data_IF_105727685297
#
_entry.id   IF_105727685297
#
_cell.length_a   1.000
_cell.length_b   1.000
_cell.length_c   1.000
_cell.angle_alpha   90.00
_cell.angle_beta   90.00
_cell.angle_gamma   90.00
#
_symmetry.space_group_name_H-M   'P 1'
#
loop_
_entity.id
_entity.type
_entity.pdbx_description
1 polymer ?
#
# COMPACT_ATOMS: atom_id res chain seq x y z
N UNK A 1 -7.33 -80.22 22.81
CA UNK A 1 -6.37 -79.80 22.15
C UNK A 1 -6.57 -77.91 22.74
N UNK A 2 -6.08 -77.32 23.35
CA UNK A 2 -5.91 -75.77 23.97
C UNK A 2 -3.94 -76.10 23.96
N UNK A 3 -3.46 -74.83 22.42
CA UNK A 3 -2.17 -74.48 22.96
C UNK A 3 -2.35 -73.13 23.36
N UNK A 4 -1.60 -72.94 24.35
CA UNK A 4 -1.39 -71.69 24.64
C UNK A 4 -0.05 -71.28 23.86
N UNK A 5 0.15 -69.68 23.49
CA UNK A 5 1.39 -69.09 22.83
C UNK A 5 1.46 -67.49 23.49
N UNK A 6 1.93 -66.67 24.56
CA UNK A 6 2.26 -65.86 24.55
C UNK A 6 2.57 -64.68 23.21
N UNK A 7 1.86 -63.57 23.33
CA UNK A 7 2.46 -63.02 22.64
C UNK A 7 2.80 -61.72 23.63
N UNK A 8 4.05 -60.99 23.24
CA UNK A 8 4.86 -60.05 23.97
C UNK A 8 3.95 -58.34 23.16
N UNK A 9 4.22 -57.82 24.88
CA UNK A 9 3.99 -56.60 24.71
C UNK A 9 5.18 -55.92 23.96
N UNK A 10 4.78 -55.57 22.75
CA UNK A 10 5.55 -54.61 21.60
C UNK A 10 5.14 -52.56 22.55
N UNK A 11 5.75 -52.08 22.87
CA UNK A 11 5.92 -50.58 23.73
C UNK A 11 5.27 -49.78 22.32
N UNK A 12 4.28 -49.09 22.17
CA UNK A 12 4.02 -47.71 21.10
C UNK A 12 4.85 -46.87 21.56
N UNK A 13 6.01 -46.65 20.41
CA UNK A 13 6.69 -45.70 20.44
C UNK A 13 5.91 -44.49 20.40
N UNK A 14 6.09 -43.29 20.92
CA UNK A 14 5.68 -42.02 20.82
C UNK A 14 6.12 -41.88 19.24
N UNK A 15 4.89 -41.91 18.50
CA UNK A 15 4.74 -41.11 17.14
C UNK A 15 4.93 -39.43 17.46
N UNK A 16 6.28 -39.21 17.34
CA UNK A 16 6.90 -38.14 17.46
C UNK A 16 6.32 -37.40 15.81
N UNK A 17 4.77 -36.29 16.27
CA UNK A 17 4.35 -35.83 15.14
C UNK A 17 5.48 -34.57 14.83
N UNK A 18 5.64 -34.87 13.62
CA UNK A 18 6.87 -34.15 13.10
C UNK A 18 6.08 -32.36 12.70
N UNK A 19 5.89 -31.79 13.64
CA UNK A 19 5.03 -30.53 12.31
C UNK A 19 5.40 -30.76 11.29
N UNK A 20 4.35 -31.05 10.37
CA UNK A 20 4.35 -30.40 8.92
C UNK A 20 4.76 -28.77 8.43
N UNK A 21 5.94 -28.41 8.19
CA UNK A 21 6.56 -27.45 8.09
C UNK A 21 5.98 -27.22 6.61
N UNK A 22 4.86 -26.15 7.14
CA UNK A 22 3.85 -25.68 6.05
C UNK A 22 5.27 -24.82 5.16
N UNK A 23 5.13 -25.19 3.89
CA UNK A 23 6.31 -24.61 2.66
C UNK A 23 5.27 -23.14 2.83
N UNK A 24 6.10 -22.33 3.48
CA UNK A 24 6.15 -20.63 3.31
C UNK A 24 5.85 -20.57 1.96
N UNK A 25 4.49 -20.38 1.46
CA UNK A 25 4.49 -19.76 0.14
C UNK A 25 4.85 -18.08 -0.24
N UNK A 26 5.86 -17.68 0.90
CA UNK A 26 6.46 -16.84 0.87
C UNK A 26 7.67 -16.48 -0.18
N UNK A 27 8.22 -17.21 -0.64
CA UNK A 27 9.48 -16.86 -1.39
C UNK A 27 9.23 -17.77 -2.82
N UNK A 28 8.47 -17.53 -3.34
CA UNK A 28 8.10 -17.84 -4.46
C UNK A 28 8.41 -17.21 -5.50
N UNK A 29 8.43 -15.59 -5.32
CA UNK A 29 8.45 -14.24 -6.28
C UNK A 29 10.21 -14.37 -6.80
N UNK A 30 11.33 -14.78 -5.55
CA UNK A 30 12.45 -14.23 -5.65
C UNK A 30 13.33 -15.38 -6.59
N UNK A 31 13.15 -15.08 -7.30
CA UNK A 31 13.81 -15.98 -8.78
C UNK A 31 14.75 -14.74 -9.94
N UNK A 32 15.80 -15.13 -9.63
CA UNK A 32 16.83 -14.34 -10.73
C UNK A 32 16.31 -14.44 -12.07
N UNK A 33 16.58 -13.55 -12.65
CA UNK A 33 16.21 -12.77 -14.04
C UNK A 33 17.06 -11.71 -14.08
N UNK A 34 16.54 -11.21 -15.48
CA UNK A 34 17.58 -10.19 -16.48
C UNK A 34 16.10 -9.33 -17.23
N UNK A 35 16.09 -8.03 -16.51
CA UNK A 35 14.93 -6.80 -17.58
C UNK A 35 15.82 -5.81 -17.80
N UNK A 36 15.67 -5.57 -18.96
CA UNK A 36 16.45 -4.35 -19.64
C UNK A 36 18.32 -4.03 -19.82
N UNK A 37 18.61 -5.51 -19.23
CA UNK A 37 20.05 -5.91 -19.10
C UNK A 37 20.55 -5.71 -17.60
N UNK A 38 19.36 -5.47 -16.29
CA UNK A 38 19.68 -5.45 -15.24
C UNK A 38 19.65 -7.12 -14.93
N UNK A 39 20.72 -7.74 -14.22
CA UNK A 39 20.21 -8.68 -13.05
C UNK A 39 19.76 -8.51 -12.35
N UNK A 40 18.65 -8.96 -12.00
CA UNK A 40 17.75 -8.86 -10.29
C UNK A 40 16.93 -10.03 -10.09
N UNK A 41 15.81 -9.91 -9.38
CA UNK A 41 14.76 -10.72 -8.84
C UNK A 41 13.55 -10.33 -9.31
N UNK A 42 12.63 -11.44 -9.66
CA UNK A 42 11.18 -11.48 -10.16
C UNK A 42 11.12 -10.95 -8.61
N UNK A 43 9.56 -10.12 -8.54
CA UNK A 43 8.60 -9.62 -7.61
C UNK A 43 7.05 -9.63 -7.98
N UNK A 44 6.31 -9.56 -7.46
CA UNK A 44 4.73 -9.39 -7.45
C UNK A 44 4.62 -7.94 -7.72
N UNK A 45 4.91 -7.40 -6.93
CA UNK A 45 4.70 -5.78 -7.10
C UNK A 45 5.86 -5.65 -8.59
N UNK A 46 5.17 -4.47 -9.58
CA UNK A 46 6.17 -3.96 -10.84
C UNK A 46 6.79 -2.54 -10.02
N UNK A 47 8.19 -3.55 -9.61
CA UNK A 47 9.33 -2.70 -9.29
C UNK A 47 10.32 -2.41 -10.68
N UNK A 48 10.84 -1.45 -11.07
CA UNK A 48 11.91 -0.77 -11.89
C UNK A 48 13.25 -0.76 -11.60
N UNK A 49 14.00 -1.36 -11.96
CA UNK A 49 15.25 -1.37 -11.31
C UNK A 49 16.35 -0.90 -12.28
N UNK A 50 16.81 -0.20 -11.76
CA UNK A 50 18.10 1.26 -12.05
C UNK A 50 19.29 0.24 -12.76
N UNK A 51 19.61 1.12 -13.85
CA UNK A 51 20.92 0.43 -14.67
C UNK A 51 22.01 1.21 -13.73
N UNK A 52 23.13 0.39 -13.78
CA UNK A 52 24.65 0.53 -13.52
C UNK A 52 24.55 0.99 -11.93
N UNK A 53 23.67 0.35 -11.42
CA UNK A 53 23.31 0.79 -9.96
C UNK A 53 24.99 0.17 -9.13
N UNK A 54 25.95 0.95 -8.37
CA UNK A 54 27.04 0.69 -7.27
C UNK A 54 27.23 0.65 -6.25
N UNK A 55 27.27 0.03 -5.27
CA UNK A 55 27.74 0.66 -3.82
C UNK A 55 28.76 2.21 -3.59
N UNK A 56 28.27 3.07 -3.12
CA UNK A 56 28.83 4.06 -3.20
C UNK A 56 30.57 4.10 -2.36
N UNK A 57 31.49 5.08 -3.19
CA UNK A 57 33.01 4.92 -2.72
C UNK A 57 32.77 4.68 -0.71
N UNK A 58 33.96 3.85 -0.58
CA UNK A 58 34.24 3.68 1.07
C UNK A 58 32.72 2.22 1.29
N UNK A 59 31.87 1.78 0.54
CA UNK A 59 31.12 0.65 0.79
C UNK A 59 31.71 -0.54 0.00
N UNK A 60 31.31 -1.57 1.10
CA UNK A 60 32.27 -3.07 0.10
C UNK A 60 30.79 -3.81 0.88
N UNK A 61 30.65 -5.11 -0.37
CA UNK A 61 30.02 -6.00 0.25
C UNK A 61 29.88 -6.02 1.51
N UNK A 62 30.71 -6.35 2.34
CA UNK A 62 31.11 -6.54 4.08
C UNK A 62 30.36 -5.59 4.63
N UNK A 63 30.67 -4.16 4.65
CA UNK A 63 30.55 -3.03 5.80
C UNK A 63 29.13 -2.50 4.81
N UNK A 64 28.57 -2.80 4.07
CA UNK A 64 27.30 -1.83 3.69
C UNK A 64 26.28 -2.01 4.62
N UNK A 65 25.25 -0.61 5.17
CA UNK A 65 24.36 -1.16 5.95
C UNK A 65 23.54 -1.43 5.12
N UNK A 66 22.92 -2.40 6.82
CA UNK A 66 21.99 -3.43 6.77
C UNK A 66 20.55 -3.02 6.44
N UNK A 67 19.53 -3.29 5.68
CA UNK A 67 18.32 -2.66 6.34
C UNK A 67 17.18 -4.01 7.03
N UNK A 68 16.45 -3.50 7.87
CA UNK A 68 14.76 -4.03 8.20
C UNK A 68 13.76 -3.27 7.79
N UNK A 69 12.81 -4.22 7.60
CA UNK A 69 11.41 -3.63 7.04
C UNK A 69 10.72 -4.15 8.21
N UNK A 70 9.85 -3.59 8.66
CA UNK A 70 8.81 -3.45 9.61
C UNK A 70 7.57 -3.12 9.55
N UNK A 71 6.63 -4.59 9.29
CA UNK A 71 5.31 -4.29 8.75
C UNK A 71 4.23 -3.13 10.22
N UNK A 72 3.55 -2.65 9.78
CA UNK A 72 2.76 -1.93 11.43
C UNK A 72 1.38 -2.85 11.52
N UNK A 73 0.84 -3.54 10.90
CA UNK A 73 0.41 -4.39 10.79
C UNK A 73 0.41 -5.29 9.45
N UNK A 74 -0.25 -6.99 10.03
CA UNK A 74 -1.07 -7.58 8.78
C UNK A 74 0.46 -8.66 8.00
N UNK A 75 1.26 -8.68 7.19
CA UNK A 75 2.10 -9.46 6.45
C UNK A 75 2.49 -8.95 5.36
N UNK A 76 4.05 -9.82 5.27
CA UNK A 76 4.32 -8.89 4.07
C UNK A 76 3.84 -10.27 2.47
N UNK A 77 2.99 -10.71 2.78
CA UNK A 77 2.72 -11.92 2.05
C UNK A 77 0.96 -11.56 2.14
N UNK A 78 0.49 -9.99 1.97
CA UNK A 78 -0.44 -9.49 1.86
C UNK A 78 -0.96 -9.52 0.41
N UNK A 79 -0.13 -9.40 -0.90
CA UNK A 79 0.00 -9.43 -2.08
C UNK A 79 -0.35 -7.50 -2.77
N UNK A 80 0.02 -6.88 -1.49
CA UNK A 80 -0.37 -5.07 -1.88
C UNK A 80 0.33 -4.70 -0.79
N UNK A 81 0.13 -4.13 -0.13
CA UNK A 81 0.96 -2.93 0.58
C UNK A 81 2.42 -3.42 1.45
N UNK A 82 2.55 -4.21 2.48
CA UNK A 82 3.56 -4.56 3.11
C UNK A 82 4.44 -5.63 2.14
N UNK A 83 3.97 -6.54 1.19
CA UNK A 83 5.14 -7.52 0.39
C UNK A 83 5.77 -6.39 -0.28
N UNK A 84 5.40 -5.36 -1.15
CA UNK A 84 5.74 -4.13 -2.44
C UNK A 84 6.89 -3.86 -1.51
N UNK A 85 6.68 -3.31 0.00
CA UNK A 85 8.43 -2.80 0.50
C UNK A 85 9.08 -3.63 0.86
N UNK A 86 8.42 -4.62 1.17
CA UNK A 86 9.86 -6.04 1.41
C UNK A 86 10.26 -6.68 0.03
N UNK A 87 9.39 -6.57 -1.28
CA UNK A 87 10.28 -6.90 -2.33
C UNK A 87 11.19 -6.05 -2.46
N UNK A 88 10.93 -4.63 -2.44
CA UNK A 88 12.15 -3.96 -2.55
C UNK A 88 13.37 -3.82 -1.79
N UNK A 89 13.07 -4.12 -0.62
CA UNK A 89 14.62 -4.26 0.23
C UNK A 89 15.41 -5.32 0.02
N UNK A 90 14.83 -6.72 -0.28
CA UNK A 90 15.23 -7.51 -1.25
C UNK A 90 16.31 -7.27 -2.52
N UNK A 91 14.95 -7.09 -3.65
CA UNK A 91 15.42 -6.53 -4.58
C UNK A 91 16.47 -5.29 -4.94
N UNK A 92 16.83 -4.61 -4.42
CA UNK A 92 17.99 -3.53 -4.53
C UNK A 92 19.16 -4.75 -3.50
N UNK A 93 19.19 -4.92 -2.47
CA UNK A 93 20.34 -5.96 -2.24
C UNK A 93 20.76 -6.64 -2.92
N UNK A 94 20.01 -7.62 -3.40
CA UNK A 94 20.46 -8.36 -4.68
C UNK A 94 21.05 -7.70 -5.82
N UNK A 95 20.27 -6.78 -6.55
CA UNK A 95 21.20 -6.02 -7.69
C UNK A 95 22.16 -5.34 -7.03
N UNK A 96 22.67 -4.90 -5.83
CA UNK A 96 23.98 -4.55 -5.65
C UNK A 96 24.57 -5.51 -4.92
N UNK A 97 24.66 -7.03 -5.50
CA UNK A 97 25.50 -8.03 -4.99
C UNK A 97 25.56 -8.36 -3.31
N UNK A 98 24.57 -7.56 -2.27
CA UNK A 98 24.71 -7.83 -1.05
C UNK A 98 24.00 -8.84 -0.58
N UNK A 99 23.06 -8.91 -1.46
CA UNK A 99 22.59 -11.02 -0.94
C UNK A 99 22.53 -11.47 -2.30
N UNK A 100 22.45 -13.41 -2.31
CA UNK A 100 22.89 -13.85 -3.63
C UNK A 100 21.26 -14.50 -3.24
N UNK A 101 20.90 -14.38 -5.09
CA UNK A 101 19.60 -14.98 -4.98
C UNK A 101 19.52 -16.71 -4.74
N UNK A 102 18.50 -17.02 -3.59
CA UNK A 102 18.50 -18.49 -4.22
C UNK A 102 16.95 -19.12 -4.19
N UNK A 103 17.50 -20.08 -5.49
CA UNK A 103 16.23 -20.67 -6.01
C UNK A 103 14.92 -20.93 -5.35
N UNK A 104 15.15 -21.48 -3.92
CA UNK A 104 13.59 -20.60 -3.10
C UNK A 104 13.81 -21.11 -1.69
N UNK A 105 13.67 -20.15 -0.58
CA UNK A 105 13.64 -20.47 0.76
C UNK A 105 15.01 -19.71 1.34
N UNK A 106 15.41 -18.03 0.60
CA UNK A 106 16.68 -17.76 1.72
C UNK A 106 16.09 -17.51 3.13
N UNK A 107 16.55 -18.62 3.68
CA UNK A 107 16.56 -18.25 5.51
C UNK A 107 17.52 -17.37 5.91
N UNK A 108 18.27 -17.21 5.19
CA UNK A 108 19.86 -16.48 5.52
C UNK A 108 20.27 -15.14 4.93
N UNK A 109 18.75 -13.93 4.38
CA UNK A 109 19.05 -13.10 3.81
C UNK A 109 19.75 -12.16 4.86
N UNK A 110 20.18 -11.32 4.55
CA UNK A 110 21.27 -10.21 5.13
C UNK A 110 20.05 -9.30 5.65
N UNK A 111 18.94 -8.72 4.92
CA UNK A 111 18.36 -7.54 5.73
C UNK A 111 17.03 -8.80 6.18
N UNK A 112 16.32 -8.34 7.08
CA UNK A 112 15.48 -9.12 7.95
C UNK A 112 13.85 -8.02 7.91
N UNK A 113 12.59 -9.30 8.01
CA UNK A 113 11.78 -8.84 8.11
C UNK A 113 11.11 -8.69 9.70
N UNK A 114 10.17 -7.89 9.67
CA UNK A 114 9.36 -8.05 11.32
C UNK A 114 7.81 -7.90 11.28
N UNK A 115 7.17 -8.61 11.03
CA UNK A 115 5.84 -8.71 11.38
C UNK A 115 5.48 -8.48 12.70
N UNK A 116 5.24 -7.47 13.80
CA UNK A 116 4.41 -7.53 14.90
C UNK A 116 3.37 -7.77 14.68
N UNK A 117 2.88 -8.73 15.87
CA UNK A 117 1.39 -8.22 16.23
C UNK A 117 1.13 -6.99 17.32
N UNK A 118 -0.14 -6.35 17.50
CA UNK A 118 -0.60 -5.52 17.85
C UNK A 118 -0.19 -5.24 18.89
N UNK A 119 0.74 -3.86 19.68
CA UNK A 119 1.41 -3.83 20.70
C UNK A 119 2.89 -3.92 20.61
N UNK A 120 3.02 -4.80 19.54
CA UNK A 120 5.01 -5.66 19.51
C UNK A 120 5.72 -4.19 18.64
N UNK A 121 4.88 -3.16 18.29
CA UNK A 121 6.15 -2.53 17.15
C UNK A 121 7.16 -2.04 18.26
N UNK A 122 7.06 -1.76 19.15
CA UNK A 122 8.09 -1.25 20.14
C UNK A 122 9.39 -2.12 20.23
N UNK A 123 8.98 -3.76 20.71
CA UNK A 123 10.06 -4.91 20.53
C UNK A 123 10.80 -4.92 19.16
N UNK A 124 9.65 -4.54 18.71
CA UNK A 124 10.54 -4.94 16.78
C UNK A 124 11.56 -4.06 16.79
N UNK A 125 11.51 -2.50 17.10
CA UNK A 125 12.12 -1.15 16.73
C UNK A 125 13.31 -1.96 17.28
N UNK A 126 13.06 -2.14 18.48
CA UNK A 126 14.27 -2.33 19.93
C UNK A 126 14.99 -3.84 19.27
N UNK A 127 14.37 -4.63 18.84
CA UNK A 127 15.38 -5.97 17.80
C UNK A 127 15.94 -5.15 16.69
N UNK A 128 15.36 -4.50 16.19
CA UNK A 128 16.16 -3.80 14.61
C UNK A 128 17.92 -3.15 15.21
N UNK A 129 16.89 -2.51 16.42
CA UNK A 129 18.04 -1.36 16.84
C UNK A 129 19.65 -2.27 17.41
N UNK A 130 19.13 -3.08 17.97
CA UNK A 130 19.43 -4.10 18.59
C UNK A 130 20.51 -4.94 17.98
N UNK A 131 20.05 -5.45 16.91
CA UNK A 131 20.59 -6.07 15.32
C UNK A 131 21.32 -5.33 14.50
N UNK A 132 21.64 -4.16 15.08
CA UNK A 132 22.77 -3.03 13.98
C UNK A 132 22.08 -2.58 12.25
N UNK A 133 20.98 -2.74 12.24
CA UNK A 133 20.00 -2.24 11.26
C UNK A 133 20.30 -0.81 11.28
N UNK A 134 20.71 0.03 10.47
CA UNK A 134 20.87 1.30 10.00
C UNK A 134 20.07 1.62 8.89
N UNK A 135 19.20 0.65 8.05
CA UNK A 135 18.00 1.59 7.56
C UNK A 135 16.76 0.51 7.72
N UNK A 136 15.80 1.15 9.11
CA UNK A 136 14.66 0.43 9.17
C UNK A 136 13.85 1.04 8.11
N UNK A 137 12.65 0.32 7.17
CA UNK A 137 11.61 0.87 6.55
C UNK A 137 10.33 0.14 7.57
N UNK A 138 9.85 1.63 8.25
CA UNK A 138 8.34 1.40 8.61
C UNK A 138 7.38 1.52 7.78
N UNK A 139 6.83 0.47 7.37
CA UNK A 139 5.23 0.54 6.88
C UNK A 139 4.06 0.48 6.87
N UNK A 140 3.56 1.79 7.05
CA UNK A 140 2.13 2.29 7.40
C UNK A 140 2.19 3.47 8.97
N UNK A 141 1.32 3.88 8.73
CA UNK A 141 0.66 5.15 9.82
C UNK A 141 0.83 4.31 11.30
N UNK A 142 0.39 3.69 11.38
CA UNK A 142 0.17 3.36 12.90
C UNK A 142 1.25 2.92 13.72
N UNK A 143 2.89 3.28 12.83
CA UNK A 143 4.14 3.13 13.74
C UNK A 143 4.22 4.52 14.60
N UNK A 144 3.10 5.52 14.26
CA UNK A 144 3.81 6.74 14.45
C UNK A 144 3.78 6.69 16.31
N UNK A 145 2.53 6.16 17.19
CA UNK A 145 2.34 6.51 18.54
C UNK A 145 3.53 5.16 19.23
N UNK A 146 4.19 4.50 18.68
CA UNK A 146 4.89 3.40 19.17
C UNK A 146 6.29 3.78 18.99
N UNK A 147 6.54 4.79 17.97
CA UNK A 147 8.19 5.46 18.01
C UNK A 147 7.74 6.21 18.50
N UNK A 148 6.70 7.31 19.11
CA UNK A 148 7.11 8.50 19.90
C UNK A 148 7.53 7.98 21.40
N UNK A 149 6.94 6.93 21.69
CA UNK A 149 7.34 6.51 22.87
C UNK A 149 8.44 5.73 22.73
N UNK A 150 9.81 5.62 22.37
CA UNK A 150 10.97 4.66 22.52
C UNK A 150 11.85 5.66 23.91
N UNK A 151 12.32 4.69 24.36
CA UNK A 151 13.05 4.64 25.48
C UNK A 151 14.34 5.61 25.01
N UNK A 152 15.04 6.74 26.11
CA UNK A 152 16.14 7.22 25.54
C UNK A 152 16.89 6.66 25.30
N UNK A 153 17.48 5.33 25.80
CA UNK A 153 18.83 4.44 25.65
C UNK A 153 18.63 3.99 24.06
N UNK A 154 17.27 3.92 23.71
CA UNK A 154 17.63 3.33 22.05
C UNK A 154 17.49 4.82 20.90
N UNK A 155 17.16 6.05 21.87
CA UNK A 155 17.64 7.18 21.44
C UNK A 155 18.34 7.46 20.97
N UNK A 156 19.35 7.22 21.87
CA UNK A 156 20.70 7.23 21.82
C UNK A 156 21.67 6.46 21.25
N UNK A 157 21.24 5.20 20.94
CA UNK A 157 21.38 4.07 19.71
C UNK A 157 21.43 4.49 18.62
N UNK A 158 20.00 5.14 18.42
CA UNK A 158 19.50 5.09 16.83
C UNK A 158 20.90 6.72 16.42
N UNK A 159 21.14 7.94 17.50
CA UNK A 159 22.06 8.60 17.20
C UNK A 159 23.69 8.44 17.03
N UNK A 160 24.01 7.64 17.89
CA UNK A 160 25.15 6.87 17.84
C UNK A 160 25.46 6.30 16.74
N UNK A 161 24.92 5.34 15.91
CA UNK A 161 24.70 4.15 14.87
C UNK A 161 24.25 4.67 13.48
N UNK A 162 23.99 6.19 13.48
CA UNK A 162 23.61 6.80 12.68
C UNK A 162 22.22 6.12 11.41
N UNK A 163 21.63 5.95 12.58
CA UNK A 163 20.39 4.97 12.20
C UNK A 163 19.02 6.07 11.42
N UNK A 164 18.68 5.32 9.92
CA UNK A 164 17.69 6.34 9.43
C UNK A 164 16.60 5.47 9.68
N UNK A 165 15.54 6.30 9.60
CA UNK A 165 14.04 5.43 9.55
C UNK A 165 13.28 6.04 8.54
N UNK A 166 13.10 5.00 7.13
CA UNK A 166 12.02 5.32 6.01
C UNK A 166 10.71 5.58 6.36
N UNK A 167 9.71 6.11 6.54
CA UNK A 167 8.57 6.09 7.06
C UNK A 167 7.47 6.24 5.89
N UNK A 168 7.29 5.19 5.74
CA UNK A 168 6.00 4.40 4.62
C UNK A 168 4.74 5.12 4.87
N UNK A 169 4.04 6.15 4.57
CA UNK A 169 2.64 6.21 4.87
C UNK A 169 2.13 7.34 5.59
N UNK A 170 3.60 7.87 6.79
CA UNK A 170 3.22 8.89 7.54
C UNK A 170 4.56 9.48 7.55
N UNK A 171 4.39 11.02 8.05
CA UNK A 171 5.53 11.88 7.63
C UNK A 171 5.41 12.74 9.39
N UNK A 172 6.03 12.48 9.90
CA UNK A 172 6.04 12.95 11.50
C UNK A 172 6.76 14.13 11.62
N UNK A 173 7.67 14.72 10.44
CA UNK A 173 8.09 15.95 10.06
C UNK A 173 7.30 16.89 10.57
N UNK A 174 5.92 16.99 9.17
CA UNK A 174 4.93 17.41 8.83
C UNK A 174 3.79 17.53 9.99
N UNK A 175 3.49 16.28 10.84
CA UNK A 175 3.25 15.98 12.00
C UNK A 175 3.19 17.45 13.13
N UNK A 176 4.88 16.90 13.39
CA UNK A 176 5.41 18.41 13.92
C UNK A 176 5.20 19.46 13.91
N UNK A 177 4.77 19.98 12.15
CA UNK A 177 5.04 21.29 11.84
C UNK A 177 3.64 21.99 11.89
N UNK A 178 2.87 20.93 11.66
CA UNK A 178 1.47 20.92 11.75
C UNK A 178 0.99 21.13 13.29
N UNK A 179 2.00 20.83 14.30
CA UNK A 179 1.46 21.22 15.87
C UNK A 179 1.11 19.73 16.35
N UNK A 180 1.44 18.73 16.04
CA UNK A 180 1.34 17.98 16.55
C UNK A 180 2.17 17.49 17.95
N UNK A 181 2.04 17.48 18.78
CA UNK A 181 2.88 17.71 20.23
C UNK A 181 3.75 16.25 20.34
N UNK A 182 2.91 15.06 20.48
CA UNK A 182 4.09 13.97 20.20
C UNK A 182 5.01 14.08 19.23
N UNK A 183 4.92 14.47 18.37
CA UNK A 183 5.66 14.32 16.96
C UNK A 183 6.51 15.41 16.85
N UNK A 184 6.53 16.41 17.92
CA UNK A 184 7.45 17.49 17.90
C UNK A 184 8.50 17.26 18.89
N UNK A 185 7.28 16.68 19.97
CA UNK A 185 8.54 16.05 21.02
C UNK A 185 9.82 14.93 20.61
N UNK A 186 8.97 14.07 19.63
CA UNK A 186 9.89 13.19 19.09
C UNK A 186 10.74 13.81 18.36
N UNK A 187 10.90 14.76 17.50
CA UNK A 187 11.31 15.29 16.15
C UNK A 187 12.68 15.79 17.38
N UNK A 188 12.34 16.61 18.44
CA UNK A 188 13.37 17.23 19.44
C UNK A 188 14.41 16.40 19.62
N UNK A 189 13.92 14.96 20.24
CA UNK A 189 14.63 14.11 21.08
C UNK A 189 15.41 12.83 20.15
N UNK A 190 14.62 12.60 18.72
CA UNK A 190 15.55 11.84 17.93
C UNK A 190 16.44 13.18 17.25
N UNK A 191 15.87 14.18 16.48
CA UNK A 191 17.16 14.94 16.56
C UNK A 191 17.30 14.80 14.27
N UNK A 192 17.69 15.29 13.61
CA UNK A 192 17.97 15.69 12.19
C UNK A 192 18.57 14.99 11.56
N UNK A 193 18.71 14.39 10.11
CA UNK A 193 18.91 13.18 9.61
C UNK A 193 18.64 11.80 9.77
N UNK A 194 17.36 11.76 10.35
CA UNK A 194 17.26 9.98 10.56
C UNK A 194 15.74 9.70 10.06
N UNK A 195 14.74 10.63 9.52
CA UNK A 195 13.87 10.71 8.97
C UNK A 195 13.23 10.47 7.78
N UNK A 196 13.41 9.66 7.00
CA UNK A 196 13.19 9.61 4.94
C UNK A 196 11.13 9.15 5.16
N UNK A 197 10.41 10.19 5.33
CA UNK A 197 9.09 10.15 4.66
C UNK A 197 8.93 9.99 3.18
N UNK A 198 7.50 8.78 3.09
CA UNK A 198 7.25 8.19 1.99
C UNK A 198 6.04 8.64 2.28
N UNK A 199 5.32 9.27 1.06
CA UNK A 199 4.10 10.01 1.31
C UNK A 199 3.59 10.28 -0.11
N UNK A 200 2.23 9.39 -0.66
CA UNK A 200 1.78 9.27 -1.80
C UNK A 200 0.50 10.32 -1.68
N UNK A 201 -0.08 10.96 -2.68
CA UNK A 201 -0.79 11.18 -3.19
C UNK A 201 -2.05 10.51 -4.17
N UNK A 202 -2.67 9.27 -3.45
CA UNK A 202 -3.56 8.75 -3.91
C UNK A 202 -4.76 9.22 -4.60
N UNK A 203 -4.95 10.26 -4.36
CA UNK A 203 -6.30 10.71 -4.64
C UNK A 203 -6.34 11.70 -6.33
N UNK A 204 -4.78 11.51 -6.94
CA UNK A 204 -4.93 11.49 -8.20
C UNK A 204 -4.90 10.49 -8.90
N UNK A 205 -4.55 9.37 -9.13
CA UNK A 205 -4.97 7.86 -9.79
C UNK A 205 -6.06 7.37 -9.58
N UNK A 206 -6.65 7.48 -7.93
CA UNK A 206 -8.02 7.29 -7.66
C UNK A 206 -9.04 8.51 -9.03
N UNK A 207 -8.68 9.40 -8.89
CA UNK A 207 -9.78 10.38 -9.67
C UNK A 207 -9.68 10.11 -11.34
N UNK A 208 -8.50 9.40 -11.73
CA UNK A 208 -8.61 8.91 -13.32
C UNK A 208 -9.54 7.13 -12.90
N UNK A 209 -8.96 6.63 -12.10
CA UNK A 209 -10.23 5.08 -11.60
C UNK A 209 -11.33 5.29 -11.55
N UNK A 210 -11.86 6.81 -11.05
CA UNK A 210 -13.14 7.12 -10.89
C UNK A 210 -13.92 7.73 -12.51
N UNK A 211 -13.22 8.63 -12.98
CA UNK A 211 -13.72 8.81 -14.37
C UNK A 211 -13.86 7.65 -15.15
N UNK A 212 -12.65 6.76 -15.18
CA UNK A 212 -12.85 5.50 -16.30
C UNK A 212 -14.15 4.86 -16.10
N UNK A 213 -14.27 4.36 -14.73
CA UNK A 213 -15.44 4.25 -14.06
C UNK A 213 -16.83 4.39 -14.86
N UNK A 214 -17.08 5.72 -14.89
CA UNK A 214 -17.94 5.99 -15.13
C UNK A 214 -18.35 6.25 -16.69
N UNK A 215 -17.08 6.79 -17.50
CA UNK A 215 -17.30 6.09 -18.74
C UNK A 215 -17.27 4.71 -19.43
N UNK A 216 -16.55 3.68 -18.49
CA UNK A 216 -17.19 2.32 -19.13
C UNK A 216 -18.86 2.48 -18.51
N UNK A 217 -19.17 2.24 -17.35
CA UNK A 217 -20.57 2.38 -17.07
C UNK A 217 -21.71 2.55 -17.99
N UNK A 218 -21.25 4.17 -18.88
CA UNK A 218 -21.81 5.13 -19.91
C UNK A 218 -22.19 3.93 -21.19
N UNK A 219 -21.12 3.49 -21.49
CA UNK A 219 -20.94 2.62 -22.48
C UNK A 219 -21.70 1.11 -22.43
N UNK A 220 -21.56 0.41 -21.44
CA UNK A 220 -22.39 -1.03 -21.08
C UNK A 220 -23.29 -0.97 -20.63
N UNK A 221 -23.90 0.16 -19.78
CA UNK A 221 -25.07 0.05 -18.95
C UNK A 221 -26.13 1.33 -19.05
N UNK A 222 -26.25 1.24 -20.60
CA UNK A 222 -26.66 2.08 -21.61
C UNK A 222 -28.32 2.19 -20.95
N UNK A 223 -28.65 0.78 -21.29
CA UNK A 223 -29.96 0.94 -20.65
C UNK A 223 -30.30 -0.04 -19.79
N UNK A 224 -29.58 0.22 -18.68
CA UNK A 224 -29.37 -0.16 -17.53
C UNK A 224 -28.46 0.52 -16.22
N UNK A 225 -29.12 1.78 -15.91
CA UNK A 225 -28.53 3.00 -15.40
C UNK A 225 -28.78 2.55 -14.22
N UNK A 226 -29.35 1.26 -13.41
CA UNK A 226 -29.37 1.23 -11.82
C UNK A 226 -28.20 0.20 -11.93
N UNK A 227 -27.49 -0.38 -12.66
CA UNK A 227 -26.14 -1.27 -12.30
C UNK A 227 -24.81 -0.23 -12.52
N UNK A 228 -25.29 1.13 -12.91
CA UNK A 228 -23.73 2.20 -12.81
C UNK A 228 -23.74 2.42 -11.30
N UNK A 229 -23.42 1.55 -10.46
CA UNK A 229 -23.17 1.56 -9.10
C UNK A 229 -22.04 0.79 -8.57
N UNK A 230 -21.07 2.09 -7.77
CA UNK A 230 -19.97 1.45 -6.33
C UNK A 230 -20.19 1.13 -5.21
N UNK A 231 -19.89 0.44 -4.66
CA UNK A 231 -20.13 0.15 -3.18
C UNK A 231 -18.35 0.18 -2.73
N UNK A 232 -18.27 1.49 -1.71
CA UNK A 232 -16.73 1.39 -1.36
C UNK A 232 -16.95 1.01 -0.08
N UNK A 233 -15.94 0.63 1.08
CA UNK A 233 -15.36 1.03 2.62
C UNK A 233 -13.86 0.92 2.80
N UNK A 234 -13.52 1.45 4.07
CA UNK A 234 -12.09 1.53 4.03
C UNK A 234 -11.90 0.79 5.31
N UNK A 235 -10.40 0.45 5.56
CA UNK A 235 -10.22 0.01 6.90
C UNK A 235 -9.79 1.03 7.91
N UNK A 236 -9.48 1.78 7.97
CA UNK A 236 -9.48 3.19 9.09
C UNK A 236 -9.81 4.96 8.61
N UNK A 237 -10.16 5.63 9.21
CA UNK A 237 -10.53 6.71 8.58
C UNK A 237 -9.42 7.93 9.13
N UNK A 238 -8.53 7.65 7.71
CA UNK A 238 -6.87 7.97 7.75
C UNK A 238 -6.13 8.83 6.25
N UNK A 239 -5.94 10.29 5.49
CA UNK A 239 -5.47 10.25 4.09
C UNK A 239 -5.39 9.09 3.59
N UNK A 240 -4.16 8.32 3.91
CA UNK A 240 -3.81 6.96 3.72
C UNK A 240 -4.95 5.86 3.19
N UNK A 241 -6.27 5.72 3.56
CA UNK A 241 -7.53 5.13 3.23
C UNK A 241 -8.27 6.27 2.61
N UNK A 242 -8.88 7.12 3.16
CA UNK A 242 -9.79 7.94 2.44
C UNK A 242 -9.44 8.59 1.18
N UNK A 243 -8.40 8.85 0.97
CA UNK A 243 -7.71 9.76 -0.60
C UNK A 243 -8.15 8.99 -1.76
N UNK A 244 -8.18 7.09 -1.44
CA UNK A 244 -8.61 6.59 -2.66
C UNK A 244 -9.86 6.62 -2.93
N UNK A 245 -10.64 6.61 -1.99
CA UNK A 245 -12.20 6.95 -2.10
C UNK A 245 -12.58 8.34 -2.26
N UNK A 246 -12.00 9.17 -1.72
CA UNK A 246 -11.87 10.54 -2.00
C UNK A 246 -11.88 11.08 -3.79
N UNK A 247 -10.72 10.49 -4.24
CA UNK A 247 -10.18 10.92 -5.57
C UNK A 247 -10.97 10.14 -6.63
N UNK A 248 -11.91 8.99 -6.06
CA UNK A 248 -12.49 7.81 -7.32
C UNK A 248 -14.30 8.73 -7.18
N UNK A 249 -14.49 9.00 -5.99
CA UNK A 249 -15.94 9.55 -6.01
C UNK A 249 -15.47 11.34 -6.80
N UNK A 250 -14.57 11.99 -6.77
CA UNK A 250 -14.49 12.98 -7.17
C UNK A 250 -14.44 12.71 -8.93
N UNK A 251 -13.73 11.95 -9.24
CA UNK A 251 -13.76 11.47 -11.02
C UNK A 251 -15.00 11.16 -11.03
N UNK A 252 -16.08 10.40 -10.58
CA UNK A 252 -17.43 9.85 -10.94
C UNK A 252 -18.07 11.12 -10.89
N UNK A 253 -17.93 12.13 -10.56
CA UNK A 253 -18.61 13.47 -10.16
C UNK A 253 -18.42 14.06 -10.93
N UNK A 254 -16.86 14.60 -11.09
CA UNK A 254 -16.79 15.29 -12.51
C UNK A 254 -17.30 15.18 -13.65
N UNK A 255 -17.38 13.24 -14.07
CA UNK A 255 -17.75 13.24 -15.19
C UNK A 255 -19.36 12.83 -15.42
N UNK A 256 -20.05 12.51 -14.47
CA UNK A 256 -21.69 13.06 -14.23
C UNK A 256 -21.96 14.08 -14.09
N UNK A 257 -20.85 15.60 -14.21
CA UNK A 257 -21.29 16.72 -14.28
C UNK A 257 -21.11 17.25 -16.13
N UNK A 258 -20.41 16.37 -16.52
CA UNK A 258 -20.34 16.51 -18.46
C UNK A 258 -21.47 15.50 -19.06
N UNK A 259 -21.81 14.46 -18.39
CA UNK A 259 -22.92 13.53 -18.58
C UNK A 259 -23.96 13.23 -17.91
N UNK A 260 -24.56 14.18 -18.22
CA UNK A 260 -25.94 14.41 -17.12
C UNK A 260 -27.13 13.25 -16.68
N UNK A 261 -27.24 12.68 -18.27
CA UNK A 261 -28.20 11.11 -18.55
C UNK A 261 -27.42 9.93 -18.06
N UNK A 262 -26.21 9.98 -18.18
CA UNK A 262 -25.30 9.21 -17.68
C UNK A 262 -24.58 8.54 -16.51
N UNK A 263 -25.23 9.14 -15.46
CA UNK A 263 -24.54 8.90 -13.79
C UNK A 263 -24.60 7.68 -13.72
N UNK A 264 -22.96 7.57 -12.83
CA UNK A 264 -22.56 6.67 -12.11
C UNK A 264 -22.94 7.03 -10.49
N UNK A 265 -23.15 6.03 -9.92
CA UNK A 265 -23.77 6.62 -8.23
C UNK A 265 -22.71 5.62 -7.22
N UNK A 266 -22.62 6.04 -6.09
CA UNK A 266 -22.42 5.35 -5.09
C UNK A 266 -23.83 4.99 -4.39
N UNK A 267 -23.28 3.51 -4.00
CA UNK A 267 -24.54 2.51 -3.55
C UNK A 267 -24.77 3.55 -1.97
N UNK A 268 -23.96 3.69 -1.40
CA UNK A 268 -23.98 4.01 0.00
C UNK A 268 -23.67 5.74 -0.10
N UNK A 269 -24.43 5.90 1.05
CA UNK A 269 -24.48 7.93 1.23
C UNK A 269 -23.39 7.68 2.39
N UNK A 270 -23.30 6.28 3.40
CA UNK A 270 -22.78 6.68 4.66
C UNK A 270 -21.22 5.29 3.87
N UNK A 271 -20.47 5.85 4.11
CA UNK A 271 -18.74 4.68 3.51
C UNK A 271 -18.39 4.00 5.35
N UNK A 272 -18.31 3.08 5.38
CA UNK A 272 -18.02 2.55 6.74
C UNK A 272 -16.23 2.73 6.51
N UNK A 273 -15.22 3.17 7.04
CA UNK A 273 -13.95 3.23 7.08
C UNK A 273 -13.32 2.57 8.08
N UNK A 274 -13.98 2.10 9.07
CA UNK A 274 -13.34 1.13 10.55
C UNK A 274 -13.78 0.02 10.09
N UNK A 275 -13.30 -0.99 8.92
CA UNK A 275 -13.50 -2.18 9.72
C UNK A 275 -12.13 -2.66 9.54
N UNK A 276 -10.84 -2.14 9.88
CA UNK A 276 -9.92 -2.95 9.83
C UNK A 276 -9.37 -3.41 8.91
N UNK A 277 -8.23 -4.18 8.88
CA UNK A 277 -7.42 -5.01 7.66
C UNK A 277 -7.34 -6.41 8.24
N UNK A 278 -8.34 -6.81 9.21
CA UNK A 278 -8.40 -8.28 9.49
C UNK A 278 -9.81 -8.72 8.89
N UNK A 279 -9.02 -9.88 8.32
CA UNK A 279 -10.11 -10.84 7.49
C UNK A 279 -11.19 -11.52 8.54
N UNK A 280 -12.16 -11.91 8.32
CA UNK A 280 -13.22 -12.45 9.14
C UNK A 280 -13.92 -11.77 10.35
N UNK A 281 -13.35 -10.41 10.35
CA UNK A 281 -13.77 -9.33 11.27
C UNK A 281 -15.20 -9.26 10.94
N UNK A 282 -16.30 -9.38 12.38
CA UNK A 282 -18.08 -8.79 11.98
C UNK A 282 -18.15 -7.77 11.32
N UNK A 283 -17.40 -6.71 11.97
CA UNK A 283 -17.69 -5.22 10.58
C UNK A 283 -17.18 -5.41 9.31
N UNK A 284 -16.24 -6.21 8.98
CA UNK A 284 -15.45 -6.42 7.46
C UNK A 284 -16.69 -7.12 6.66
N UNK A 285 -16.95 -8.38 7.54
CA UNK A 285 -18.17 -9.21 6.68
C UNK A 285 -19.16 -8.02 6.28
N UNK A 286 -19.92 -7.15 7.25
CA UNK A 286 -20.48 -6.55 7.21
C UNK A 286 -20.96 -5.94 5.95
N UNK A 287 -19.26 -5.00 5.61
CA UNK A 287 -19.42 -4.23 5.11
C UNK A 287 -18.97 -4.79 3.64
N UNK A 288 -18.46 -5.30 3.57
CA UNK A 288 -17.94 -6.89 2.18
C UNK A 288 -19.74 -6.96 1.61
N UNK A 289 -20.57 -7.34 2.53
CA UNK A 289 -21.94 -7.97 2.25
C UNK A 289 -23.13 -6.59 1.83
N UNK A 290 -22.36 -5.43 2.23
CA UNK A 290 -22.82 -3.87 1.55
C UNK A 290 -22.78 -3.77 0.44
N UNK A 291 -20.82 -3.91 -0.20
CA UNK A 291 -20.66 -3.66 -0.77
C UNK A 291 -20.90 -4.43 -2.49
N UNK A 292 -20.83 -5.65 -2.11
CA UNK A 292 -21.24 -6.77 -3.41
C UNK A 292 -22.35 -6.58 -3.92
N UNK A 293 -23.13 -5.42 -2.86
CA UNK A 293 -24.87 -5.42 -3.85
C UNK A 293 -24.26 -4.45 -5.23
N UNK A 294 -23.24 -3.31 -5.40
CA UNK A 294 -22.90 -2.65 -6.26
C UNK A 294 -22.60 -3.78 -7.77
N UNK A 295 -22.13 -3.17 -8.81
CA UNK A 295 -21.36 -3.76 -9.76
C UNK A 295 -20.24 -3.64 -9.37
N UNK A 296 -19.71 -2.40 -9.68
CA UNK A 296 -18.34 -2.07 -8.70
C UNK A 296 -17.98 -2.06 -7.23
N UNK A 297 -17.57 -3.22 -6.54
CA UNK A 297 -16.82 -3.02 -5.54
C UNK A 297 -15.62 -2.34 -5.15
N UNK A 298 -15.44 -1.39 -4.00
CA UNK A 298 -14.03 -1.03 -4.04
C UNK A 298 -13.47 -1.22 -2.59
N UNK A 299 -13.22 -2.43 -2.19
CA UNK A 299 -12.24 -2.29 -0.83
C UNK A 299 -11.34 -1.50 -0.64
N UNK A 300 -10.60 -0.80 0.10
CA UNK A 300 -9.77 -0.01 0.23
C UNK A 300 -8.93 -0.23 2.01
N UNK A 301 -9.26 -1.46 1.85
CA UNK A 301 -8.68 -2.06 2.98
C UNK A 301 -7.49 -3.25 3.36
N UNK A 302 -6.34 -3.45 2.52
CA UNK A 302 -5.60 -4.02 2.14
C UNK A 302 -6.89 -5.85 1.67
N UNK A 303 -6.03 -6.58 2.21
CA UNK A 303 -6.15 -7.78 2.56
C UNK A 303 -7.95 -8.64 2.01
N UNK A 304 -8.60 -7.49 2.81
CA UNK A 304 -9.76 -7.53 2.30
C UNK A 304 -10.31 -7.27 1.04
N UNK A 305 -9.26 -7.19 0.20
CA UNK A 305 -10.19 -7.06 -1.36
C UNK A 305 -10.10 -8.54 -2.22
N UNK A 306 -9.19 -9.45 -1.08
CA UNK A 306 -9.40 -10.90 -1.32
C UNK A 306 -11.21 -12.00 -1.26
N UNK A 307 -10.80 -11.24 0.09
CA UNK A 307 -12.48 -11.59 0.75
C UNK A 307 -13.63 -11.23 -0.08
N UNK A 308 -13.43 -9.86 -0.69
CA UNK A 308 -14.39 -9.09 -1.22
C UNK A 308 -14.51 -10.13 -2.78
N UNK A 309 -13.47 -10.40 -2.87
CA UNK A 309 -13.35 -11.45 -4.08
C UNK A 309 -13.99 -12.44 -4.04
N UNK A 310 -13.52 -13.18 -2.86
CA UNK A 310 -14.08 -15.07 -3.12
C UNK A 310 -15.74 -14.44 -2.82
N UNK A 311 -16.55 -13.57 -2.12
CA UNK A 311 -17.39 -13.20 -1.51
C UNK A 311 -18.27 -13.12 -3.10
N UNK A 312 -17.80 -12.18 -4.10
CA UNK A 312 -18.33 -11.84 -5.21
C UNK A 312 -18.30 -13.33 -6.12
N UNK A 313 -17.21 -13.96 -5.70
CA UNK A 313 -17.33 -15.42 -6.99
C UNK A 313 -18.65 -16.04 -6.52
N UNK A 314 -19.02 -16.40 -4.99
CA UNK A 314 -19.87 -16.89 -4.68
C UNK A 314 -21.68 -16.67 -5.25
N UNK A 315 -21.55 -15.12 -5.65
CA UNK A 315 -22.81 -14.58 -6.41
C UNK A 315 -22.66 -15.43 -7.51
N UNK A 316 -21.92 -15.66 -7.87
CA UNK A 316 -22.11 -16.41 -9.67
C UNK A 316 -22.41 -15.34 -10.62
N UNK A 317 -22.66 -13.79 -10.26
CA UNK A 317 -22.53 -13.02 -10.87
C UNK A 317 -21.90 -12.05 -12.13
N UNK A 318 -21.83 -12.71 -13.62
CA UNK A 318 -20.60 -12.25 -13.99
C UNK A 318 -20.61 -10.72 -14.41
N UNK A 319 -21.05 -9.62 -14.07
CA UNK A 319 -21.31 -8.17 -14.08
C UNK A 319 -20.35 -7.24 -12.74
N UNK A 320 -20.15 -8.21 -11.92
CA UNK A 320 -19.62 -7.96 -10.73
C UNK A 320 -18.02 -8.25 -10.98
N UNK A 321 -17.40 -6.46 -10.49
CA UNK A 321 -15.91 -6.98 -10.63
C UNK A 321 -15.46 -5.66 -9.32
N UNK A 322 -14.13 -5.52 -8.76
CA UNK A 322 -13.63 -4.97 -8.08
C UNK A 322 -12.18 -4.01 -8.40
N UNK A 323 -12.74 -2.65 -7.87
CA UNK A 323 -11.65 -1.50 -8.03
C UNK A 323 -10.59 -2.19 -7.23
N UNK A 324 -9.38 -2.42 -7.71
CA UNK A 324 -8.15 -3.07 -6.37
C UNK A 324 -7.33 -1.73 -6.30
N UNK A 325 -6.67 -1.62 -5.05
CA UNK A 325 -5.80 -0.74 -4.44
C UNK A 325 -4.74 -1.16 -4.52
N UNK A 326 -3.59 -0.16 -4.12
CA UNK A 326 -2.02 -0.63 -3.96
C UNK A 326 -1.35 -0.99 -4.91
N UNK A 327 -1.31 -2.47 -5.39
CA UNK A 327 -0.32 -3.50 -6.58
C UNK A 327 -1.84 -3.83 -7.80
N UNK A 328 -1.24 -4.35 -8.54
CA UNK A 328 -2.22 -4.48 -9.64
C UNK A 328 -2.67 -5.56 -9.08
N UNK A 329 -3.76 -5.40 -8.59
CA UNK A 329 -4.84 -6.66 -7.81
C UNK A 329 -5.00 -8.18 -8.95
N UNK A 330 -5.02 -7.38 -10.15
CA UNK A 330 -5.12 -8.95 -11.18
C UNK A 330 -4.22 -9.95 -11.30
N UNK A 331 -2.65 -9.65 -10.73
CA UNK A 331 -1.97 -10.86 -10.61
C UNK A 331 -2.05 -11.09 -9.39
N UNK A 332 -2.69 -10.55 -8.26
CA UNK A 332 -2.46 -11.39 -7.01
C UNK A 332 -4.11 -12.44 -7.18
N UNK A 333 -5.57 -11.54 -7.76
CA UNK A 333 -6.66 -12.21 -7.77
C UNK A 333 -7.10 -13.19 -8.98
N UNK A 334 -5.93 -13.72 -9.24
CA UNK A 334 -6.24 -14.36 -10.36
C UNK A 334 -7.59 -15.56 -10.94
N UNK A 335 -8.60 -14.90 -12.05
CA UNK A 335 -9.52 -15.31 -12.12
C UNK A 335 -10.33 -14.46 -10.99
N UNK A 336 -10.28 -13.61 -10.69
CA UNK A 336 -11.39 -12.82 -10.43
C UNK A 336 -11.34 -11.49 -11.58
N UNK A 337 -12.57 -10.86 -11.42
CA UNK A 337 -12.60 -9.71 -12.31
C UNK A 337 -12.38 -8.40 -11.77
N UNK A 338 -11.33 -8.00 -12.50
CA UNK A 338 -10.60 -6.72 -11.43
C UNK A 338 -10.96 -5.42 -13.00
N UNK A 339 -11.46 -4.53 -12.34
CA UNK A 339 -11.94 -3.53 -13.96
C UNK A 339 -10.12 -2.18 -13.32
N UNK A 340 -9.66 -2.26 -12.67
CA UNK A 340 -8.34 -1.44 -12.84
C UNK A 340 -8.13 -1.64 -11.29
N UNK A 341 -7.16 -1.20 -10.91
CA UNK A 341 -6.27 -0.93 -9.51
C UNK A 341 -5.55 0.34 -9.54
N UNK A 342 -6.10 1.10 -8.44
CA UNK A 342 -5.00 2.38 -8.12
C UNK A 342 -4.59 1.90 -7.39
N UNK A 343 -2.95 2.50 -8.52
CA UNK A 343 -1.58 2.03 -7.86
C UNK A 343 -1.19 2.90 -6.47
N UNK A 344 -0.43 2.55 -5.79
CA UNK A 344 0.68 3.14 -4.75
C UNK A 344 1.88 2.69 -5.31
N UNK A 345 2.65 2.94 -5.62
CA UNK A 345 4.08 2.27 -6.16
C UNK A 345 5.26 2.46 -4.86
N UNK A 346 4.93 1.75 -3.66
CA UNK A 346 5.28 1.50 -2.47
C UNK A 346 6.86 0.76 -3.02
N UNK A 347 7.00 -0.12 -3.37
CA UNK A 347 8.19 -1.08 -3.64
C UNK A 347 9.43 -0.22 -4.34
N UNK A 348 8.29 0.37 -5.23
CA UNK A 348 9.19 1.25 -6.37
C UNK A 348 9.63 2.63 -5.25
N UNK A 349 9.28 3.05 -4.37
CA UNK A 349 9.69 4.61 -3.60
C UNK A 349 10.88 4.02 -2.51
N UNK A 350 10.42 2.85 -1.95
CA UNK A 350 11.32 2.02 -0.92
C UNK A 350 12.38 1.68 -2.11
N UNK A 351 12.86 1.05 -2.88
CA UNK A 351 13.60 0.66 -3.55
C UNK A 351 14.71 1.99 -4.47
N UNK A 352 13.60 3.07 -4.46
CA UNK A 352 14.88 4.49 -5.20
C UNK A 352 14.93 4.95 -3.87
N UNK A 353 14.72 5.03 -2.49
CA UNK A 353 15.64 5.64 -1.47
C UNK A 353 16.16 4.74 -1.05
N UNK A 354 16.32 3.46 -0.78
CA UNK A 354 17.56 2.19 -0.91
C UNK A 354 18.31 2.51 -1.51
N UNK A 355 18.60 2.68 -2.92
CA UNK A 355 19.34 3.02 -4.06
C UNK A 355 20.45 4.14 -4.12
N UNK A 356 19.05 5.06 -3.32
CA UNK A 356 20.16 6.50 -3.31
C UNK A 356 20.74 6.11 -2.08
N UNK A 357 20.32 5.44 -0.87
CA UNK A 357 21.51 5.72 0.33
C UNK A 357 22.52 4.57 0.01
N UNK A 358 22.73 3.65 -0.81
CA UNK A 358 23.43 2.75 -1.18
C UNK A 358 24.10 3.22 -1.96
N UNK A 359 23.92 4.15 -3.21
CA UNK A 359 24.82 4.49 -4.39
C UNK A 359 25.29 5.97 -4.53
N UNK A 360 24.78 6.72 -3.52
CA UNK A 360 24.86 8.17 -4.23
C UNK A 360 25.91 9.12 -2.66
N UNK A 361 25.55 8.49 -1.30
CA UNK A 361 26.05 8.96 -0.39
C UNK A 361 25.14 9.71 0.61
N UNK A 362 25.94 10.13 1.20
CA UNK A 362 25.13 10.94 2.55
C UNK A 362 24.30 11.96 2.19
N UNK A 363 24.71 12.71 1.16
CA UNK A 363 24.28 14.13 0.62
C UNK A 363 23.57 14.59 -0.23
N UNK A 364 22.86 13.44 -1.06
CA UNK A 364 22.03 13.24 -2.21
C UNK A 364 21.28 12.30 -2.05
N UNK A 365 19.47 11.96 -1.92
CA UNK A 365 18.38 11.74 -1.64
C UNK A 365 18.07 12.24 -2.98
N UNK A 366 17.50 11.58 -4.28
CA UNK A 366 16.58 12.44 -5.03
C UNK A 366 15.12 12.60 -4.77
N UNK A 367 14.78 11.40 -3.95
CA UNK A 367 13.20 11.95 -3.19
C UNK A 367 13.54 13.10 -2.02
N UNK A 368 14.34 13.02 -1.80
CA UNK A 368 14.87 13.58 -0.09
C UNK A 368 15.78 14.74 -0.10
N UNK A 369 15.74 15.92 -1.23
CA UNK A 369 16.91 16.78 -1.47
C UNK A 369 17.20 17.82 -0.08
N UNK A 370 18.30 17.58 0.21
CA UNK A 370 18.91 18.36 0.99
C UNK A 370 19.19 17.48 2.63
N UNK A 371 18.80 16.12 2.24
CA UNK A 371 18.93 15.08 2.90
C UNK A 371 20.53 14.73 3.50
N UNK A 372 21.24 14.91 5.06
CA UNK A 372 22.18 14.51 5.31
C UNK A 372 22.16 13.63 6.59
N UNK A 373 22.96 12.65 6.29
CA UNK A 373 22.28 10.88 7.53
C UNK A 373 23.08 12.28 8.97
N UNK A 374 22.13 11.99 9.83
CA UNK A 374 22.62 12.44 10.91
C UNK A 374 22.43 14.11 11.83
N UNK A 375 22.69 14.62 9.87
CA UNK A 375 22.78 16.02 10.40
C UNK A 375 21.67 16.74 9.79
N UNK A 376 20.92 16.61 9.40
CA UNK A 376 19.73 17.41 8.55
C UNK A 376 18.32 16.30 7.61
N UNK A 377 17.28 16.53 8.30
CA UNK A 377 16.13 15.51 7.30
C UNK A 377 16.13 16.43 5.74
N UNK A 378 15.62 15.70 5.10
CA UNK A 378 15.79 16.54 3.88
C UNK A 378 14.11 17.02 3.61
N UNK A 379 13.86 17.72 2.15
CA UNK A 379 12.89 18.23 1.78
C UNK A 379 11.37 16.79 1.68
N UNK A 380 10.47 16.67 2.15
CA UNK A 380 9.69 15.82 1.83
C UNK A 380 8.74 15.77 1.17
N UNK A 381 9.29 15.08 -0.51
CA UNK A 381 8.13 15.13 -2.15
C UNK A 381 6.99 14.12 -1.70
N UNK A 382 5.90 14.69 -2.07
CA UNK A 382 4.79 13.79 -1.95
C UNK A 382 4.53 13.11 -3.28
N UNK A 383 4.73 12.01 -3.46
CA UNK A 383 4.77 10.95 -4.62
C UNK A 383 3.86 11.14 -4.95
N UNK A 384 3.00 11.69 -6.36
CA UNK A 384 1.93 11.71 -6.88
C UNK A 384 2.01 10.92 -8.06
N UNK A 385 1.32 11.47 -9.01
CA UNK A 385 0.88 11.34 -10.76
C UNK A 385 2.24 12.15 -11.04
N UNK A 386 3.07 11.94 -11.67
CA UNK A 386 4.41 12.75 -12.02
C UNK A 386 4.13 12.81 -13.75
N UNK A 387 5.26 13.71 -14.42
CA UNK A 387 5.09 14.39 -15.88
C UNK A 387 5.57 12.88 -16.48
N UNK A 388 6.67 12.01 -16.09
CA UNK A 388 6.74 10.57 -16.76
C UNK A 388 6.95 9.57 -15.61
N UNK A 389 7.79 8.46 -16.28
CA UNK A 389 7.87 7.41 -15.34
C UNK A 389 8.53 7.18 -13.92
N UNK A 390 9.76 8.21 -14.38
CA UNK A 390 10.30 8.44 -13.35
C UNK A 390 9.88 8.80 -12.19
N UNK A 391 9.03 9.76 -12.27
CA UNK A 391 8.15 10.66 -10.73
C UNK A 391 6.81 10.16 -10.74
N UNK A 392 6.39 9.19 -11.66
CA UNK A 392 5.17 8.53 -11.15
C UNK A 392 4.76 7.48 -10.50
N UNK A 393 4.42 7.91 -9.40
CA UNK A 393 4.36 6.85 -7.75
C UNK A 393 3.22 6.25 -7.60
N UNK A 394 2.05 7.03 -8.22
CA UNK A 394 0.37 6.58 -8.44
C UNK A 394 0.16 6.67 -9.53
N UNK A 395 -0.72 5.69 -10.08
CA UNK A 395 -0.83 5.74 -11.21
C UNK A 395 -2.46 4.56 -11.20
N UNK A 396 -3.36 4.14 -12.52
CA UNK A 396 -4.32 3.19 -12.68
C UNK A 396 -3.27 1.91 -13.33
N UNK A 397 -3.91 0.63 -13.02
CA UNK A 397 -2.77 -0.54 -13.45
C UNK A 397 -4.36 -0.96 -14.83
N UNK A 398 -3.95 -1.17 -15.75
CA UNK A 398 -4.72 -1.62 -16.83
C UNK A 398 -6.05 -3.00 -16.54
N UNK A 399 -6.81 -3.04 -17.21
CA UNK A 399 -8.25 -3.72 -17.00
C UNK A 399 -7.78 -5.27 -16.93
N UNK A 400 -8.71 -5.83 -15.86
CA UNK A 400 -8.39 -7.47 -15.70
C UNK A 400 -9.59 -7.97 -15.96
N UNK A 401 -10.85 -7.86 -16.43
CA UNK A 401 -12.22 -8.06 -16.38
C UNK A 401 -11.85 -9.47 -17.67
N UNK A 402 -12.55 -10.57 -17.21
CA UNK A 402 -12.71 -11.50 -17.61
C UNK A 402 -13.13 -12.00 -19.13
N UNK A 403 -13.67 -11.03 -19.85
CA UNK A 403 -14.26 -11.35 -21.25
C UNK A 403 -13.55 -9.93 -21.77
N UNK A 404 -12.72 -10.36 -23.01
CA UNK A 404 -11.95 -9.01 -24.12
C UNK A 404 -13.23 -8.16 -24.39
N UNK A 405 -14.54 -8.11 -24.81
CA UNK A 405 -15.03 -6.95 -25.03
C UNK A 405 -14.84 -6.19 -24.46
N UNK A 406 -15.58 -6.22 -23.11
CA UNK A 406 -15.58 -5.34 -21.71
C UNK A 406 -14.20 -5.19 -20.99
N UNK A 407 -13.38 -5.64 -20.82
CA UNK A 407 -11.52 -5.92 -21.34
C UNK A 407 -11.33 -4.68 -21.76
N UNK A 408 -11.67 -4.61 -23.28
CA UNK A 408 -11.00 -3.48 -24.38
C UNK A 408 -12.10 -1.95 -23.98
N UNK A 409 -13.51 -2.57 -23.74
CA UNK A 409 -13.68 -1.09 -23.42
C UNK A 409 -13.53 0.14 -22.19
N UNK A 410 -13.00 -1.09 -21.08
CA UNK A 410 -12.46 -0.47 -20.24
C UNK A 410 -11.13 -0.02 -20.05
N UNK A 411 -9.96 -0.92 -20.57
CA UNK A 411 -9.05 -0.18 -21.24
C UNK A 411 -8.58 0.96 -21.70
N UNK A 412 -10.11 1.22 -23.04
CA UNK A 412 -10.17 2.14 -23.39
C UNK A 412 -10.75 3.66 -22.71
N UNK A 413 -11.57 3.54 -21.41
CA UNK A 413 -11.84 4.32 -20.62
C UNK A 413 -10.64 4.69 -19.49
N UNK A 414 -10.20 3.99 -19.50
CA UNK A 414 -8.56 4.37 -18.29
C UNK A 414 -7.84 5.15 -19.35
N UNK A 415 -7.31 4.73 -20.38
CA UNK A 415 -6.53 5.95 -21.24
C UNK A 415 -7.56 7.04 -21.70
N UNK A 416 -8.76 7.04 -21.91
CA UNK A 416 -9.31 8.13 -22.13
C UNK A 416 -9.21 9.24 -20.99
N UNK A 417 -9.53 8.12 -19.29
CA UNK A 417 -9.20 9.63 -18.18
C UNK A 417 -8.22 9.60 -18.00
N UNK A 418 -7.12 8.81 -18.08
CA UNK A 418 -5.20 9.22 -17.71
C UNK A 418 -5.69 10.45 -18.64
N UNK A 419 -5.74 10.28 -20.48
CA UNK A 419 -5.61 11.75 -21.21
C UNK A 419 -5.80 13.02 -20.50
N UNK A 420 -6.99 12.68 -20.02
CA UNK A 420 -7.91 13.94 -19.48
C UNK A 420 -7.25 14.52 -18.56
N UNK A 421 -6.66 13.65 -17.49
CA UNK A 421 -5.87 14.09 -16.27
C UNK A 421 -4.93 14.58 -16.53
N UNK A 422 -4.16 14.32 -17.27
CA UNK A 422 -3.12 15.15 -17.67
C UNK A 422 -3.19 16.22 -18.44
N UNK A 423 -3.93 16.02 -19.24
CA UNK A 423 -4.23 17.80 -19.92
C UNK A 423 -5.26 18.83 -18.85
N UNK A 424 -5.54 18.35 -17.91
CA UNK A 424 -6.17 19.05 -16.91
C UNK A 424 -5.38 19.06 -15.68
N UNK A 425 -3.95 18.73 -15.19
CA UNK A 425 -3.70 18.35 -14.46
C UNK A 425 -3.50 18.98 -13.00
N UNK A 426 -3.23 20.25 -13.67
CA UNK A 426 -3.23 21.18 -12.50
C UNK A 426 -4.77 21.84 -11.49
N UNK A 427 -5.44 21.72 -12.75
CA UNK A 427 -6.60 21.98 -11.99
C UNK A 427 -7.77 20.60 -11.12
N UNK A 428 -7.32 19.88 -11.79
CA UNK A 428 -7.71 18.72 -11.06
C UNK A 428 -6.90 18.67 -9.33
N UNK A 429 -5.67 19.00 -9.36
CA UNK A 429 -5.01 18.74 -8.38
C UNK A 429 -5.34 19.74 -7.52
N UNK A 430 -5.74 21.08 -7.92
CA UNK A 430 -6.60 21.80 -7.05
C UNK A 430 -7.65 21.55 -6.34
N UNK A 431 -8.15 21.00 -7.13
CA UNK A 431 -9.42 20.54 -6.34
C UNK A 431 -9.23 19.56 -5.40
N UNK A 432 -8.71 18.35 -5.62
CA UNK A 432 -8.27 17.07 -4.99
C UNK A 432 -8.02 17.50 -3.43
N UNK A 433 -6.90 18.95 -3.93
CA UNK A 433 -6.12 19.02 -2.59
C UNK A 433 -7.21 20.18 -1.68
N UNK A 434 -8.37 20.74 -2.02
CA UNK A 434 -9.41 21.78 -1.88
C UNK A 434 -10.27 20.79 -1.22
N UNK A 435 -10.48 19.22 -1.12
CA UNK A 435 -11.57 18.91 -0.82
C UNK A 435 -12.00 18.86 0.61
N UNK A 436 -11.45 19.08 1.75
CA UNK A 436 -11.53 19.10 3.07
C UNK A 436 -11.80 20.10 3.10
N UNK A 437 -11.52 21.16 2.66
CA UNK A 437 -12.20 22.42 3.04
C UNK A 437 -13.73 22.72 1.94
N UNK A 438 -14.19 22.00 1.21
CA UNK A 438 -15.27 22.16 0.05
C UNK A 438 -16.15 21.35 1.04
N UNK A 439 -15.97 20.33 1.43
CA UNK A 439 -16.82 19.67 2.28
C UNK A 439 -17.46 20.25 3.29
N UNK A 440 -15.95 20.98 4.20
CA UNK A 440 -16.68 21.60 5.63
C UNK A 440 -17.60 23.30 4.79
N UNK A 441 -17.12 23.47 4.42
CA UNK A 441 -17.93 24.71 3.87
C UNK A 441 -19.35 24.28 3.31
N UNK A 442 -19.32 23.51 2.44
CA UNK A 442 -20.70 22.16 1.84
C UNK A 442 -21.82 21.70 3.12
N UNK A 443 -21.08 21.48 4.40
CA UNK A 443 -21.25 20.95 5.72
C UNK A 443 -22.01 22.09 6.64
N UNK A 444 -21.09 23.06 6.81
CA UNK A 444 -21.54 24.09 6.98
C UNK A 444 -21.46 23.31 9.11
N UNK A 445 -22.79 23.72 9.57
CA UNK A 445 -22.87 23.29 10.93
C UNK A 445 -22.36 22.07 11.47
N UNK A 446 -22.85 21.06 10.14
CA UNK A 446 -22.41 19.56 10.04
C UNK A 446 -21.48 18.82 10.00
N UNK A 447 -20.35 19.66 9.89
CA UNK A 447 -18.69 19.71 9.90
C UNK A 447 -18.59 18.72 11.26
N UNK A 448 -17.47 18.12 11.63
CA UNK A 448 -17.03 17.62 12.99
C UNK A 448 -15.68 18.01 13.04
N UNK A 449 -16.11 18.78 14.51
CA UNK A 449 -14.83 19.19 15.17
C UNK A 449 -13.48 18.14 15.10
N UNK A 450 -13.84 16.94 15.66
CA UNK A 450 -12.68 15.98 15.74
C UNK A 450 -12.09 15.58 14.45
N UNK A 451 -10.67 15.75 14.50
CA UNK A 451 -9.68 15.61 12.70
C UNK A 451 -10.32 13.99 12.11
N UNK A 452 -10.03 12.97 13.36
CA UNK A 452 -11.06 11.49 12.78
C UNK A 452 -11.95 11.53 12.38
N UNK A 453 -12.96 12.09 12.50
CA UNK A 453 -14.45 12.19 11.77
C UNK A 453 -14.49 13.05 10.83
N UNK A 454 -13.73 13.91 10.25
CA UNK A 454 -13.98 15.03 9.19
C UNK A 454 -13.37 14.20 7.89
N UNK A 455 -12.75 13.43 7.86
CA UNK A 455 -12.54 12.53 6.54
C UNK A 455 -13.82 11.47 6.55
N UNK A 456 -14.30 10.56 7.28
CA UNK A 456 -15.40 10.19 7.18
C UNK A 456 -16.50 10.78 6.60
N UNK A 457 -16.60 12.03 7.19
CA UNK A 457 -17.75 12.60 6.66
C UNK A 457 -17.50 13.64 5.50
N UNK A 458 -16.37 14.04 4.83
CA UNK A 458 -16.13 14.11 3.82
C UNK A 458 -16.54 13.25 2.46
N UNK A 459 -15.97 12.04 2.99
CA UNK A 459 -16.69 10.83 1.76
C UNK A 459 -17.93 10.76 1.74
N UNK A 460 -18.24 11.00 3.02
CA UNK A 460 -20.03 10.59 2.74
C UNK A 460 -20.92 11.50 2.01
N UNK A 461 -20.05 12.85 2.06
CA UNK A 461 -20.35 14.35 1.62
C UNK A 461 -20.38 13.80 -0.01
N UNK A 462 -19.27 13.50 -0.31
CA UNK A 462 -18.76 13.33 -1.59
C UNK A 462 -19.79 11.90 -2.44
N UNK A 463 -19.75 11.10 -1.32
CA UNK A 463 -21.32 9.65 -1.66
C UNK A 463 -22.49 10.53 -2.40
N UNK A 464 -22.59 11.23 -1.42
CA UNK A 464 -24.04 11.71 -1.71
C UNK A 464 -24.03 13.08 -3.11
N UNK A 465 -22.88 13.42 -3.32
CA UNK A 465 -22.59 13.95 -4.77
C UNK A 465 -22.80 13.13 -5.73
N UNK A 466 -22.11 11.71 -5.60
CA UNK A 466 -22.16 11.53 -7.05
C UNK A 466 -23.65 10.62 -7.26
N UNK A 467 -24.95 11.08 -6.53
CA UNK A 467 -26.23 10.97 -6.61
C UNK A 467 -26.85 11.95 -6.87
N UNK A 468 -26.52 13.00 -6.81
CA UNK A 468 -26.75 14.10 -7.51
C UNK A 468 -27.09 14.05 -9.44
#
# INVERSE_FOLDING_TARGET
>A
MKKNKFYLFLGAAPVLSVPLVAASCGDKYFKETEVDGVKTVTTLSHIVSRKGLKLRDGLTVDNAPRAAFITDEGSVHDESFNQSGWEAVHKISYELGLDKAQVSGNKNLRNKVYEPKKGELASSYKNAIDSSFRYIVLCGFTHKAALYGLEPEYIKKIKDNNIVFITVDFDIQQDASTGEPAAKAFVDKIGQGRLIPVIFDTKQAAYIAGRALADYFSKIYKDNPEKRTIGAFGGIPWPAVSDFIAGTFQGIIDWNKEHPEAKTKSLNNTIELKTSFTSGEPVAVAAINSVIKATASYPVAGSLSSDTAKEIKKLGDKNKFIIGVDADQKNALKGHRIFTSVMKLIGQAVYNVLADLYSQGENSLSLQPGFEIGKKNGEAKVFGYGENEASKYVGVATSGLLDSKNDEIANKALEEATKYYESKKAEIQKTLSGQLEEAKKALGTKWPDQPADQFGKMINWLAKETQK
#
